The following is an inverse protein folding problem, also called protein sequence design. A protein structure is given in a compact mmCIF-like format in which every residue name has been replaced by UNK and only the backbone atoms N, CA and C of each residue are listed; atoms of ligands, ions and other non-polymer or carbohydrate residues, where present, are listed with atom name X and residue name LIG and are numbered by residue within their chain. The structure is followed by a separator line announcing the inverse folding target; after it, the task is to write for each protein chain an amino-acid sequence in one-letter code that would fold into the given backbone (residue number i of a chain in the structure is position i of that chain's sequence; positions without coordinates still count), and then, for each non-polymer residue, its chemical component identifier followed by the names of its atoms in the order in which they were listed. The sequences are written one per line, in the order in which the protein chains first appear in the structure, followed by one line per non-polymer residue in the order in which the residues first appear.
data_IF_743320404059
#
_entry.id   IF_743320404059
#
_cell.length_a   1.000
_cell.length_b   1.000
_cell.length_c   1.000
_cell.angle_alpha   90.00
_cell.angle_beta   90.00
_cell.angle_gamma   90.00
#
_symmetry.space_group_name_H-M   'P 1'
#
loop_
_entity.id
_entity.type
_entity.pdbx_description
1 polymer ?
#
# COMPACT_ATOMS: atom_id res chain seq x y z
N UNK A 1 -30.99 -50.23 -38.82
CA UNK A 1 -29.41 -49.53 -37.81
C UNK A 1 -29.53 -48.37 -37.68
N UNK A 2 -29.98 -47.91 -36.56
CA UNK A 2 -30.24 -46.85 -36.28
C UNK A 2 -28.89 -46.18 -35.99
N UNK A 3 -27.95 -45.07 -36.78
CA UNK A 3 -26.97 -44.14 -36.33
C UNK A 3 -27.33 -42.75 -36.02
N UNK A 4 -27.01 -43.04 -34.55
CA UNK A 4 -27.04 -41.82 -34.08
C UNK A 4 -25.95 -40.45 -34.07
N UNK A 5 -25.97 -39.46 -34.73
CA UNK A 5 -24.81 -38.48 -34.31
C UNK A 5 -25.22 -37.82 -33.43
N UNK A 6 -23.96 -38.02 -32.06
CA UNK A 6 -23.65 -37.15 -30.66
C UNK A 6 -22.52 -35.90 -31.27
N UNK A 7 -23.16 -35.07 -31.10
CA UNK A 7 -21.73 -34.17 -31.29
C UNK A 7 -21.52 -33.50 -30.43
N UNK A 8 -20.15 -34.35 -29.77
CA UNK A 8 -20.14 -33.37 -28.73
C UNK A 8 -18.82 -32.43 -29.08
N UNK A 9 -18.61 -31.50 -28.21
CA UNK A 9 -18.17 -30.29 -28.45
C UNK A 9 -17.68 -29.14 -29.03
N UNK A 10 -18.86 -27.92 -28.96
CA UNK A 10 -18.79 -26.95 -29.68
C UNK A 10 -17.62 -26.13 -28.78
N UNK A 11 -16.52 -25.67 -29.15
CA UNK A 11 -15.83 -24.69 -28.43
C UNK A 11 -16.46 -23.82 -28.45
N UNK A 12 -17.16 -22.80 -27.52
CA UNK A 12 -17.57 -21.95 -27.11
C UNK A 12 -16.17 -20.85 -26.61
N UNK A 13 -16.21 -20.27 -27.50
CA UNK A 13 -15.48 -19.09 -27.86
C UNK A 13 -16.21 -18.03 -26.85
N UNK A 14 -15.95 -17.60 -25.39
CA UNK A 14 -16.44 -16.19 -24.91
C UNK A 14 -15.55 -15.21 -25.37
N UNK A 15 -15.72 -14.92 -26.65
CA UNK A 15 -16.02 -13.20 -27.34
C UNK A 15 -16.29 -12.54 -25.79
N UNK A 16 -15.20 -11.77 -25.38
CA UNK A 16 -15.02 -10.90 -24.36
C UNK A 16 -16.22 -9.67 -24.88
N UNK A 17 -17.01 -8.88 -24.42
CA UNK A 17 -17.68 -8.39 -25.00
C UNK A 17 -16.80 -6.96 -25.15
N UNK A 18 -16.97 -6.26 -26.06
CA UNK A 18 -16.44 -5.07 -26.20
C UNK A 18 -16.23 -3.79 -25.05
N UNK A 19 -17.23 -3.80 -24.64
CA UNK A 19 -17.59 -3.33 -23.09
C UNK A 19 -16.13 -3.32 -21.53
N UNK A 20 -16.91 -4.86 -21.55
CA UNK A 20 -15.75 -5.61 -20.51
C UNK A 20 -14.25 -4.87 -20.52
N UNK A 21 -13.71 -4.76 -22.02
CA UNK A 21 -12.39 -4.37 -22.22
C UNK A 21 -12.18 -3.05 -22.09
N UNK A 22 -13.19 -2.12 -22.03
CA UNK A 22 -13.14 -0.87 -21.38
C UNK A 22 -12.99 -0.74 -19.93
N UNK A 23 -13.97 -1.62 -19.36
CA UNK A 23 -14.10 -1.66 -18.21
C UNK A 23 -12.30 -1.90 -17.33
N UNK A 24 -12.07 -2.85 -17.48
CA UNK A 24 -11.00 -3.98 -17.49
C UNK A 24 -9.44 -2.61 -17.45
N UNK A 25 -9.45 -1.72 -18.52
CA UNK A 25 -8.68 -0.81 -18.65
C UNK A 25 -8.65 -0.20 -17.86
N UNK A 26 -9.82 0.66 -17.32
CA UNK A 26 -10.38 2.01 -16.33
C UNK A 26 -9.76 1.79 -15.39
N UNK A 27 -10.64 -0.05 -14.85
CA UNK A 27 -10.01 -0.32 -12.84
C UNK A 27 -8.41 -0.47 -13.29
N UNK A 28 -7.71 -1.11 -14.14
CA UNK A 28 -6.29 -1.43 -14.09
C UNK A 28 -5.44 0.17 -14.44
N UNK A 29 -5.93 1.08 -14.91
CA UNK A 29 -5.39 2.16 -14.77
C UNK A 29 -5.36 2.91 -13.19
N UNK A 30 -6.75 3.04 -12.82
CA UNK A 30 -6.89 3.12 -11.42
C UNK A 30 -6.26 2.41 -10.19
N UNK A 31 -6.03 1.54 -10.83
CA UNK A 31 -5.28 0.39 -9.74
C UNK A 31 -3.48 0.55 -9.87
N UNK A 32 -3.19 0.77 -10.69
CA UNK A 32 -1.81 1.36 -11.11
C UNK A 32 -1.33 3.08 -10.87
N UNK A 33 -2.93 3.85 -10.29
CA UNK A 33 -2.69 5.12 -9.87
C UNK A 33 -2.81 4.93 -8.20
N UNK A 34 -3.48 4.35 -7.70
CA UNK A 34 -3.14 3.86 -5.95
C UNK A 34 -2.00 3.17 -5.86
N UNK A 35 -1.74 2.21 -6.28
CA UNK A 35 -0.49 1.59 -6.14
C UNK A 35 1.10 2.52 -6.22
N UNK A 36 0.84 3.70 -7.24
CA UNK A 36 1.46 5.00 -7.56
C UNK A 36 2.01 5.43 -6.42
N UNK A 37 0.50 6.11 -5.66
CA UNK A 37 0.44 6.79 -4.69
C UNK A 37 0.94 6.10 -3.37
N UNK A 38 0.23 4.94 -3.35
CA UNK A 38 0.85 4.22 -1.96
C UNK A 38 2.26 4.33 -1.97
N UNK A 39 3.07 3.90 -2.84
CA UNK A 39 4.12 4.18 -2.85
C UNK A 39 5.09 5.37 -2.32
N UNK A 40 4.85 6.47 -2.69
CA UNK A 40 4.62 7.67 -2.99
C UNK A 40 4.69 7.74 -0.83
N UNK A 41 3.62 7.55 -0.71
CA UNK A 41 3.34 7.75 0.74
C UNK A 41 4.44 6.71 1.86
N UNK A 42 4.63 5.20 1.10
CA UNK A 42 5.85 4.76 1.56
C UNK A 42 7.41 5.17 1.60
N UNK A 43 7.70 5.60 0.33
CA UNK A 43 9.10 6.38 -0.01
C UNK A 43 9.22 7.83 0.79
N UNK A 44 7.66 8.43 1.19
CA UNK A 44 7.54 9.43 2.38
C UNK A 44 8.08 9.26 4.00
N UNK A 45 7.32 7.87 4.23
CA UNK A 45 7.30 7.31 5.24
C UNK A 45 8.84 6.52 5.59
N UNK A 46 9.27 6.26 4.79
CA UNK A 46 10.88 5.70 4.72
C UNK A 46 11.82 6.53 6.13
N UNK A 47 11.67 7.86 6.14
CA UNK A 47 12.59 8.63 6.79
C UNK A 47 12.14 8.14 8.11
N UNK A 48 11.60 6.84 8.65
CA UNK A 48 11.87 7.01 9.95
C UNK A 48 12.78 6.65 10.73
N UNK A 49 12.51 7.52 11.92
CA UNK A 49 14.05 7.95 12.59
C UNK A 49 14.59 6.49 13.31
N UNK A 50 15.86 6.37 12.78
CA UNK A 50 16.47 4.99 12.73
C UNK A 50 17.03 4.60 14.19
N UNK A 51 17.41 6.03 14.95
CA UNK A 51 18.31 6.18 16.07
C UNK A 51 17.34 7.22 17.31
N UNK A 52 17.60 7.35 18.75
CA UNK A 52 17.26 8.25 19.56
C UNK A 52 17.30 9.17 19.50
N UNK A 53 18.75 9.73 18.87
CA UNK A 53 19.21 11.41 18.34
C UNK A 53 17.68 11.91 17.45
N UNK A 54 17.76 11.10 16.62
CA UNK A 54 16.64 11.68 15.48
C UNK A 54 14.97 11.48 15.99
N UNK A 55 14.62 10.41 16.83
CA UNK A 55 13.55 10.69 17.30
C UNK A 55 13.54 11.62 18.07
N UNK A 56 14.24 12.58 19.03
CA UNK A 56 14.41 13.96 19.83
C UNK A 56 14.09 14.62 19.22
N UNK A 57 15.22 14.85 17.76
CA UNK A 57 15.07 16.00 16.82
C UNK A 57 13.69 16.30 16.09
N UNK A 58 13.14 14.58 15.89
CA UNK A 58 11.91 14.69 15.63
C UNK A 58 10.80 15.30 17.07
N UNK A 59 10.86 15.00 18.08
CA UNK A 59 10.52 15.46 18.99
C UNK A 59 10.03 17.20 18.71
N UNK A 60 11.35 17.60 18.89
CA UNK A 60 11.47 19.35 18.22
C UNK A 60 11.07 20.07 17.49
N UNK A 61 10.81 19.09 16.44
CA UNK A 61 10.37 19.53 15.44
C UNK A 61 8.55 19.64 15.27
N UNK A 62 8.06 18.60 16.25
CA UNK A 62 6.55 18.38 16.43
C UNK A 62 6.27 18.82 17.85
N UNK A 63 7.31 19.41 18.47
CA UNK A 63 6.77 20.14 20.03
C UNK A 63 5.91 21.65 19.59
N UNK A 64 6.05 21.86 18.36
CA UNK A 64 5.19 23.57 18.55
C UNK A 64 3.62 23.39 17.99
N UNK A 65 3.21 22.25 17.32
CA UNK A 65 2.50 21.33 16.36
C UNK A 65 1.32 21.06 17.69
N UNK A 66 2.15 19.65 18.22
CA UNK A 66 1.55 18.66 19.58
C UNK A 66 2.36 18.31 20.64
N UNK A 67 2.45 19.43 21.42
CA UNK A 67 4.08 19.11 22.79
C UNK A 67 3.47 17.88 23.37
N UNK A 68 1.75 17.00 23.49
CA UNK A 68 2.25 15.96 24.10
C UNK A 68 2.65 14.67 23.38
N UNK A 69 2.88 15.04 21.91
CA UNK A 69 3.52 13.72 21.42
C UNK A 69 4.67 14.50 21.67
N UNK A 70 5.23 15.30 21.35
CA UNK A 70 6.86 15.70 21.43
C UNK A 70 7.37 14.92 23.15
N UNK A 71 6.35 15.00 23.75
CA UNK A 71 6.98 14.59 25.31
C UNK A 71 7.18 12.76 25.01
N UNK A 72 5.77 12.38 25.08
CA UNK A 72 5.88 10.58 24.35
C UNK A 72 7.56 10.31 23.37
N UNK A 73 7.35 11.27 22.32
CA UNK A 73 8.68 10.92 21.65
C UNK A 73 10.23 11.17 22.59
N UNK A 74 9.91 11.52 23.48
CA UNK A 74 11.57 12.35 24.08
C UNK A 74 11.49 11.10 24.99
N UNK A 75 10.11 10.29 25.75
CA UNK A 75 9.99 9.06 26.60
C UNK A 75 10.62 7.99 25.74
N UNK A 76 9.92 7.98 25.06
CA UNK A 76 10.80 6.47 23.68
C UNK A 76 11.67 6.66 23.92
N UNK A 77 12.24 8.01 23.44
CA UNK A 77 13.90 8.06 23.27
C UNK A 77 14.27 7.76 24.36
N UNK A 78 14.76 8.34 25.38
CA UNK A 78 15.22 7.99 26.79
C UNK A 78 15.03 6.71 27.37
N UNK A 79 13.65 5.67 27.17
CA UNK A 79 13.45 4.26 27.36
C UNK A 79 15.18 3.57 26.38
N UNK A 80 14.74 4.02 25.13
CA UNK A 80 15.66 3.23 24.25
C UNK A 80 17.14 3.25 24.67
N UNK A 81 17.41 4.19 24.92
CA UNK A 81 18.70 4.49 25.57
C UNK A 81 19.25 3.89 26.67
N UNK A 82 18.46 3.88 27.70
CA UNK A 82 18.72 3.15 28.65
C UNK A 82 18.39 1.53 28.85
N UNK A 83 17.19 1.04 27.73
CA UNK A 83 17.13 -0.13 27.22
C UNK A 83 18.12 -1.15 26.67
N UNK A 84 19.28 0.26 25.66
CA UNK A 84 20.22 -0.99 24.81
C UNK A 84 21.70 -1.19 25.60
N UNK A 85 21.72 -1.12 27.10
CA UNK A 85 22.71 -1.95 27.94
C UNK A 85 22.63 -3.58 28.32
#
# INVERSE_FOLDING_TARGET
MSSASMSFGSNVRYTQPRGAAWAAAAMGGLMNLIHRLDQWQLARRSSEPRNAEEVMELARQVEKSDPGFAADLRAAAQRSQNSGL
#
